data_IF_590290961487
#
_entry.id   IF_590290961487
#
_cell.length_a   1.000
_cell.length_b   1.000
_cell.length_c   1.000
_cell.angle_alpha   90.00
_cell.angle_beta   90.00
_cell.angle_gamma   90.00
#
_symmetry.space_group_name_H-M   'P 1'
#
loop_
_entity.id
_entity.type
_entity.pdbx_description
1 polymer ?
#
# COMPACT_ATOMS: atom_id res chain seq x y z
N UNK A 1 -30.41 0.32 -0.07
CA UNK A 1 -30.38 -0.86 -1.67
C UNK A 1 -30.25 0.25 -3.01
N UNK A 2 -31.42 0.93 -3.10
CA UNK A 2 -31.57 1.63 -4.44
C UNK A 2 -30.13 2.87 -4.40
N UNK A 3 -29.67 3.60 -3.59
CA UNK A 3 -28.62 3.85 -3.49
C UNK A 3 -27.55 3.62 -3.71
N UNK A 4 -27.53 2.13 -2.73
CA UNK A 4 -26.17 1.56 -3.44
C UNK A 4 -26.00 0.99 -5.01
N UNK A 5 -27.11 0.96 -5.45
CA UNK A 5 -27.19 0.29 -6.81
C UNK A 5 -26.55 1.41 -8.14
N UNK A 6 -27.08 2.12 -7.26
CA UNK A 6 -27.05 3.85 -8.37
C UNK A 6 -25.61 4.16 -8.20
N UNK A 7 -24.65 4.45 -7.13
CA UNK A 7 -23.98 4.37 -6.62
C UNK A 7 -22.87 3.17 -7.40
N UNK A 8 -23.12 2.16 -7.31
CA UNK A 8 -22.21 1.07 -8.03
C UNK A 8 -22.29 1.45 -9.69
N UNK A 9 -23.39 1.57 -10.31
CA UNK A 9 -23.19 1.65 -11.63
C UNK A 9 -22.49 2.89 -12.16
N UNK A 10 -22.73 3.87 -11.25
CA UNK A 10 -21.94 5.76 -11.54
C UNK A 10 -20.60 5.17 -11.54
N UNK A 11 -20.31 4.33 -10.57
CA UNK A 11 -18.33 3.72 -10.37
C UNK A 11 -18.26 3.17 -11.97
N UNK A 12 -18.94 2.41 -11.84
CA UNK A 12 -19.07 1.49 -13.27
C UNK A 12 -18.90 2.29 -14.33
N UNK A 13 -19.94 3.33 -14.68
CA UNK A 13 -19.52 4.35 -15.84
C UNK A 13 -18.61 5.19 -15.98
N UNK A 14 -18.06 5.75 -15.12
CA UNK A 14 -17.17 6.39 -14.45
C UNK A 14 -15.51 5.61 -15.07
N UNK A 15 -15.63 4.62 -14.76
CA UNK A 15 -14.36 3.39 -15.26
C UNK A 15 -14.55 2.93 -16.75
N UNK A 16 -15.43 3.44 -17.20
CA UNK A 16 -15.75 2.79 -18.70
C UNK A 16 -15.45 4.05 -19.76
N UNK A 17 -15.77 5.26 -19.21
CA UNK A 17 -16.19 6.18 -19.60
C UNK A 17 -15.02 6.46 -20.58
N UNK A 18 -14.78 7.04 -21.70
CA UNK A 18 -13.68 7.92 -22.50
C UNK A 18 -13.11 8.66 -22.17
N UNK A 19 -14.36 9.60 -21.58
CA UNK A 19 -14.65 11.20 -21.15
C UNK A 19 -14.58 11.40 -19.89
N UNK A 20 -13.70 10.89 -19.08
CA UNK A 20 -13.73 11.34 -17.41
C UNK A 20 -14.12 13.10 -17.28
N UNK A 21 -13.15 13.48 -18.42
CA UNK A 21 -13.41 14.98 -18.09
C UNK A 21 -14.89 15.64 -17.77
N UNK A 22 -15.52 15.42 -18.98
CA UNK A 22 -17.30 15.40 -18.85
C UNK A 22 -17.93 15.23 -17.82
N UNK A 23 -18.15 13.90 -17.77
CA UNK A 23 -18.46 13.27 -16.39
C UNK A 23 -17.72 14.31 -14.77
N UNK A 24 -16.74 14.21 -14.96
CA UNK A 24 -16.32 14.99 -13.86
C UNK A 24 -17.01 16.93 -13.46
N UNK A 25 -16.63 17.21 -14.92
CA UNK A 25 -17.47 18.38 -14.82
C UNK A 25 -18.78 18.66 -14.51
N UNK A 26 -19.66 17.74 -14.80
CA UNK A 26 -20.94 17.22 -14.19
C UNK A 26 -21.10 17.05 -12.82
N UNK A 27 -20.47 16.50 -12.21
CA UNK A 27 -19.82 16.11 -10.80
C UNK A 27 -19.24 17.26 -9.82
N UNK A 28 -18.21 18.29 -10.70
CA UNK A 28 -18.31 19.63 -10.11
C UNK A 28 -19.58 20.60 -9.88
N UNK A 29 -20.50 20.49 -11.22
CA UNK A 29 -22.00 21.17 -10.99
C UNK A 29 -22.95 20.75 -10.14
N UNK A 30 -23.02 19.37 -10.20
CA UNK A 30 -24.10 18.82 -8.75
C UNK A 30 -23.18 18.69 -7.55
N UNK A 31 -23.87 18.99 -6.34
CA UNK A 31 -23.18 19.08 -5.26
C UNK A 31 -23.05 17.63 -4.60
N UNK A 32 -23.02 16.24 -5.52
CA UNK A 32 -22.97 15.09 -5.72
C UNK A 32 -21.51 14.57 -4.48
N UNK A 33 -20.60 15.30 -4.46
CA UNK A 33 -19.72 14.99 -3.44
C UNK A 33 -20.03 14.99 -1.78
N UNK A 34 -20.43 16.63 -1.77
CA UNK A 34 -20.93 16.93 -0.35
C UNK A 34 -22.09 16.17 0.26
N UNK A 35 -22.76 15.79 -0.50
CA UNK A 35 -23.88 14.99 -0.73
C UNK A 35 -23.81 13.14 -0.19
N UNK A 36 -22.46 13.21 -0.81
CA UNK A 36 -21.78 11.62 -0.25
C UNK A 36 -21.34 11.58 0.88
N UNK A 37 -20.64 12.58 1.16
CA UNK A 37 -19.65 13.00 2.58
C UNK A 37 -20.90 12.85 3.55
N UNK A 38 -21.70 13.60 3.78
CA UNK A 38 -23.09 13.74 4.45
C UNK A 38 -23.54 12.29 4.47
N UNK A 39 -24.07 11.66 3.49
CA UNK A 39 -24.11 10.45 3.50
C UNK A 39 -23.09 8.63 4.22
N UNK A 40 -22.32 9.17 3.53
CA UNK A 40 -21.28 8.39 4.26
C UNK A 40 -21.08 8.82 6.19
N UNK A 41 -21.38 9.96 6.40
CA UNK A 41 -21.23 10.27 8.14
C UNK A 41 -22.43 9.25 8.81
N UNK A 42 -23.34 9.69 8.15
CA UNK A 42 -24.61 8.68 8.40
C UNK A 42 -24.53 7.01 8.26
N UNK A 43 -24.22 6.82 7.72
CA UNK A 43 -24.05 5.61 7.11
C UNK A 43 -22.89 4.87 7.84
N UNK A 44 -22.15 5.28 8.43
CA UNK A 44 -20.78 4.91 9.26
C UNK A 44 -21.56 4.84 10.98
N UNK A 45 -22.12 6.06 11.54
CA UNK A 45 -22.97 6.12 12.26
C UNK A 45 -23.73 4.88 12.59
N UNK A 46 -24.51 4.60 11.24
CA UNK A 46 -25.40 3.67 11.50
C UNK A 46 -24.39 2.24 10.75
N UNK A 47 -22.90 2.14 11.06
CA UNK A 47 -22.63 0.74 10.89
C UNK A 47 -23.02 0.06 10.02
N UNK A 48 -23.54 0.77 8.46
CA UNK A 48 -23.89 -0.02 7.27
C UNK A 48 -22.81 0.31 5.99
N UNK A 49 -21.52 -0.71 6.31
CA UNK A 49 -20.58 -0.22 5.96
C UNK A 49 -20.65 -0.60 4.21
N UNK A 50 -21.45 -1.22 3.87
CA UNK A 50 -21.28 -2.16 2.61
C UNK A 50 -21.36 -0.63 1.21
N UNK A 51 -22.44 0.29 2.05
CA UNK A 51 -22.58 1.50 1.68
C UNK A 51 -20.86 2.61 1.62
N UNK A 52 -20.79 2.48 2.52
CA UNK A 52 -19.70 3.40 2.99
C UNK A 52 -18.33 2.79 1.64
N UNK A 53 -18.25 1.15 1.65
CA UNK A 53 -17.23 1.11 0.60
C UNK A 53 -17.18 1.52 -0.64
N UNK A 54 -18.53 1.59 -1.39
CA UNK A 54 -19.13 1.56 -2.66
C UNK A 54 -18.57 3.20 -2.48
N UNK A 55 -19.31 4.14 -1.60
CA UNK A 55 -18.44 5.45 -1.82
C UNK A 55 -17.57 5.79 -2.01
N UNK A 56 -16.57 5.27 -0.81
CA UNK A 56 -15.24 5.27 -0.67
C UNK A 56 -14.80 4.94 -1.82
N UNK A 57 -15.29 3.73 -2.60
CA UNK A 57 -14.59 3.56 -3.58
C UNK A 57 -14.78 3.91 -5.48
N UNK A 58 -16.30 5.04 -5.25
CA UNK A 58 -16.40 6.09 -6.15
C UNK A 58 -15.71 6.98 -5.76
N UNK A 59 -15.48 7.60 -4.58
CA UNK A 59 -14.13 8.70 -4.39
C UNK A 59 -12.92 8.15 -4.93
N UNK A 60 -12.29 7.34 -4.49
CA UNK A 60 -11.50 6.89 -5.00
C UNK A 60 -11.06 6.98 -6.81
N UNK A 61 -12.17 6.42 -7.33
CA UNK A 61 -12.25 6.35 -8.93
C UNK A 61 -12.22 7.75 -9.56
N UNK A 62 -12.81 9.06 -8.67
CA UNK A 62 -12.73 10.61 -8.93
C UNK A 62 -11.08 10.64 -8.56
N UNK A 63 -10.50 10.36 -7.46
CA UNK A 63 -9.05 10.93 -7.12
C UNK A 63 -8.64 10.10 -8.31
N UNK A 64 -8.25 9.15 -9.27
CA UNK A 64 -7.27 8.30 -9.91
C UNK A 64 -6.97 10.06 -10.93
N UNK A 65 -7.82 10.94 -11.16
CA UNK A 65 -7.28 11.89 -12.13
C UNK A 65 -6.89 13.15 -11.66
N UNK A 66 -6.09 13.89 -12.20
CA UNK A 66 -5.83 15.66 -11.67
C UNK A 66 -6.89 16.10 -11.44
N UNK A 67 -8.04 16.19 -12.34
CA UNK A 67 -8.81 16.73 -12.26
C UNK A 67 -10.39 16.52 -11.17
N UNK A 68 -10.03 15.39 -10.98
CA UNK A 68 -10.54 14.61 -9.74
C UNK A 68 -10.56 15.07 -8.47
N UNK A 69 -8.83 14.67 -8.15
CA UNK A 69 -8.12 14.81 -7.29
C UNK A 69 -8.43 16.64 -6.61
N UNK A 70 -8.47 17.56 -7.78
CA UNK A 70 -8.61 19.06 -7.24
C UNK A 70 -10.22 18.94 -7.06
N UNK A 71 -11.28 18.88 -7.26
CA UNK A 71 -12.19 18.02 -7.00
C UNK A 71 -12.56 18.38 -5.53
N UNK A 72 -12.17 17.01 -5.19
CA UNK A 72 -11.80 16.44 -3.88
C UNK A 72 -11.53 17.16 -3.16
N UNK A 73 -9.88 17.58 -3.30
CA UNK A 73 -9.11 18.80 -2.54
C UNK A 73 -10.50 19.93 -2.11
N UNK A 74 -10.73 20.44 -3.47
CA UNK A 74 -11.59 21.77 -2.72
C UNK A 74 -12.90 21.25 -1.94
N UNK A 75 -13.58 19.96 -2.18
CA UNK A 75 -14.48 20.27 -0.86
C UNK A 75 -13.82 19.03 0.31
N UNK A 76 -12.28 19.55 0.38
CA UNK A 76 -11.80 19.10 2.39
C UNK A 76 -11.73 17.75 2.46
N UNK A 77 -11.74 17.19 1.09
CA UNK A 77 -11.88 15.40 1.29
C UNK A 77 -10.26 14.46 2.11
N UNK A 78 -9.57 15.27 2.84
CA UNK A 78 -8.56 15.09 3.80
C UNK A 78 -9.24 15.27 5.00
N UNK A 79 -9.30 16.61 5.04
CA UNK A 79 -10.42 16.99 6.65
C UNK A 79 -11.34 15.52 6.74
N UNK A 80 -12.47 15.43 5.72
CA UNK A 80 -13.63 14.63 6.10
C UNK A 80 -13.17 13.48 6.32
N UNK A 81 -11.98 12.79 5.55
CA UNK A 81 -11.22 11.32 5.59
C UNK A 81 -10.60 11.63 7.20
N UNK A 82 -9.80 12.28 7.85
CA UNK A 82 -9.36 12.23 9.27
C UNK A 82 -10.36 11.93 9.94
N UNK A 83 -11.48 12.53 10.26
CA UNK A 83 -12.20 12.62 10.96
C UNK A 83 -13.19 11.84 11.57
N UNK A 84 -13.62 11.34 10.03
CA UNK A 84 -14.66 10.23 10.13
C UNK A 84 -14.50 9.01 10.13
N UNK A 85 -13.01 8.93 9.91
CA UNK A 85 -12.45 7.05 9.66
C UNK A 85 -12.58 6.45 11.07
N UNK A 86 -12.45 7.07 12.25
CA UNK A 86 -12.40 6.66 13.50
C UNK A 86 -14.03 5.72 13.58
N UNK A 87 -14.56 5.97 12.90
CA UNK A 87 -15.55 5.44 13.06
C UNK A 87 -16.07 4.48 12.56
N UNK A 88 -15.01 3.99 11.63
CA UNK A 88 -14.57 2.61 10.63
C UNK A 88 -14.01 1.32 11.79
N UNK A 89 -13.28 2.11 13.13
CA UNK A 89 -12.35 1.38 14.30
C UNK A 89 -13.67 1.00 14.79
N UNK A 90 -14.67 1.62 15.34
CA UNK A 90 -15.58 1.29 16.31
C UNK A 90 -16.23 0.31 16.08
N UNK A 91 -16.88 0.29 14.44
CA UNK A 91 -18.37 -0.66 13.50
C UNK A 91 -16.85 -2.21 13.62
N UNK A 92 -15.70 -2.16 13.47
CA UNK A 92 -15.29 -3.39 13.47
C UNK A 92 -15.08 -3.81 14.77
N UNK A 93 -14.85 -3.09 16.00
CA UNK A 93 -15.30 -3.64 17.32
C UNK A 93 -16.32 -4.44 17.34
N UNK A 94 -17.57 -4.13 17.06
CA UNK A 94 -19.21 -4.09 16.97
C UNK A 94 -19.76 -5.29 16.22
N UNK A 95 -18.83 -5.36 15.18
CA UNK A 95 -19.66 -6.34 13.90
C UNK A 95 -18.84 -7.19 13.42
N UNK A 96 -17.62 -7.40 13.40
CA UNK A 96 -16.42 -8.16 12.59
C UNK A 96 -16.42 -8.54 11.36
N UNK A 97 -16.99 -7.68 10.69
CA UNK A 97 -16.65 -7.50 9.56
C UNK A 97 -15.30 -7.67 8.76
N UNK A 98 -13.90 -7.70 8.96
CA UNK A 98 -12.98 -7.55 9.35
C UNK A 98 -12.68 -7.23 7.17
N UNK A 99 -13.10 -8.00 6.97
CA UNK A 99 -13.22 -7.91 4.89
C UNK A 99 -13.52 -6.40 4.66
N UNK A 100 -14.91 -5.56 4.75
CA UNK A 100 -15.30 -4.35 4.64
C UNK A 100 -14.61 -3.48 5.17
N UNK A 101 -14.11 -3.62 6.34
CA UNK A 101 -13.01 -2.50 7.04
C UNK A 101 -11.84 -2.32 6.24
N UNK A 102 -10.86 -3.63 5.92
CA UNK A 102 -9.65 -3.83 4.95
C UNK A 102 -10.27 -3.05 3.87
N UNK A 103 -11.23 -3.35 3.37
CA UNK A 103 -11.15 -2.49 2.10
C UNK A 103 -11.62 -1.10 2.19
N UNK A 104 -12.37 -0.53 2.76
CA UNK A 104 -12.78 0.49 3.47
C UNK A 104 -11.57 1.80 3.74
N UNK A 105 -10.77 0.88 4.34
CA UNK A 105 -9.67 1.47 5.22
C UNK A 105 -8.39 1.52 4.11
N UNK A 106 -8.46 0.66 3.55
CA UNK A 106 -7.06 0.65 2.25
C UNK A 106 -8.36 2.17 1.23
N UNK A 107 -8.84 1.91 0.44
CA UNK A 107 -9.21 2.93 -0.49
C UNK A 107 -9.47 4.15 0.52
N UNK A 108 -9.35 4.31 1.71
CA UNK A 108 -9.24 5.92 2.07
C UNK A 108 -7.35 6.07 2.08
N UNK A 109 -6.84 5.01 1.96
CA UNK A 109 -5.20 5.25 1.63
C UNK A 109 -5.24 5.93 0.41
N UNK A 110 -6.12 4.93 -0.51
CA UNK A 110 -5.60 5.38 -2.45
C UNK A 110 -6.00 6.40 -2.10
N UNK A 111 -7.37 7.35 -1.95
CA UNK A 111 -7.67 8.62 -1.53
C UNK A 111 -6.33 9.48 -1.25
N UNK A 112 -6.10 9.53 -0.32
CA UNK A 112 -4.91 9.87 0.54
C UNK A 112 -3.56 10.41 -0.59
N UNK A 113 -3.69 8.77 -1.01
CA UNK A 113 -2.24 8.58 -1.97
C UNK A 113 -2.18 9.67 -3.61
N UNK A 114 -3.47 9.59 -3.92
CA UNK A 114 -3.64 9.95 -5.32
C UNK A 114 -3.67 11.22 -4.97
N UNK A 115 -4.36 11.63 -4.06
CA UNK A 115 -4.80 13.08 -3.97
C UNK A 115 -3.83 13.77 -3.13
N UNK A 116 -2.87 13.57 -2.64
CA UNK A 116 -1.60 13.94 -2.47
C UNK A 116 -0.51 13.82 -3.77
N UNK A 117 -0.38 12.67 -4.53
CA UNK A 117 0.41 12.60 -5.58
C UNK A 117 -0.12 13.75 -6.54
N UNK A 118 -1.22 14.93 -6.71
CA UNK A 118 -1.23 15.38 -8.05
C UNK A 118 -1.61 16.53 -6.78
N UNK A 119 -2.18 16.95 -5.96
CA UNK A 119 -2.33 18.11 -5.33
C UNK A 119 -0.92 18.89 -4.51
N UNK A 120 -0.35 17.74 -4.56
CA UNK A 120 1.63 18.03 -3.27
C UNK A 120 1.67 18.98 -2.51
N UNK A 121 1.78 20.28 -2.42
CA UNK A 121 1.49 20.75 -1.28
C UNK A 121 0.78 21.25 -0.92
N UNK A 122 -0.68 21.63 -1.89
CA UNK A 122 -1.34 22.20 -1.42
C UNK A 122 -2.34 21.26 -0.51
N UNK A 123 -1.86 19.80 -0.39
CA UNK A 123 -2.94 19.02 -0.03
C UNK A 123 -1.50 17.77 1.02
N UNK A 124 -0.79 18.76 1.15
CA UNK A 124 0.18 18.39 2.24
C UNK A 124 0.03 18.22 3.70
N UNK A 125 -0.84 19.13 4.13
CA UNK A 125 -1.28 19.64 5.67
C UNK A 125 -1.98 18.42 6.10
N UNK A 126 -2.90 18.18 4.86
CA UNK A 126 -4.12 16.91 5.08
C UNK A 126 -3.59 15.70 5.42
N UNK A 127 -2.83 15.52 4.83
CA UNK A 127 -1.68 14.25 4.58
C UNK A 127 -0.84 14.23 5.80
N UNK A 128 -0.60 15.19 6.54
CA UNK A 128 0.41 15.19 7.90
C UNK A 128 -0.66 14.60 8.60
N UNK A 129 -1.93 15.52 8.97
CA UNK A 129 -2.97 15.42 9.70
C UNK A 129 -3.36 14.41 9.73
N UNK A 130 -3.80 13.41 8.79
CA UNK A 130 -3.95 11.84 8.59
C UNK A 130 -3.26 10.63 9.16
N UNK A 131 -1.81 11.20 8.87
CA UNK A 131 -0.41 10.09 9.63
C UNK A 131 -0.60 10.49 10.92
N UNK A 132 -0.93 11.89 11.43
CA UNK A 132 -0.33 11.81 13.04
C UNK A 132 -1.95 11.77 13.49
N UNK A 133 -3.00 11.22 13.34
CA UNK A 133 -4.39 11.06 13.71
C UNK A 133 -4.15 9.56 14.22
N UNK A 134 -3.95 8.99 12.30
CA UNK A 134 -4.03 7.76 12.46
C UNK A 134 -2.97 6.47 12.74
N UNK A 135 -1.83 7.32 13.13
CA UNK A 135 -0.36 6.48 13.42
C UNK A 135 -0.39 5.36 14.16
N UNK A 136 -0.95 4.78 14.74
CA UNK A 136 -1.18 3.93 15.22
C UNK A 136 -1.59 2.27 14.21
N UNK A 137 -2.66 2.51 13.55
CA UNK A 137 -3.30 1.76 12.73
C UNK A 137 -2.06 1.51 11.80
N UNK A 138 -1.94 2.56 10.53
CA UNK A 138 -0.61 2.75 10.42
C UNK A 138 0.64 2.05 10.21
N UNK A 139 1.23 2.48 11.82
CA UNK A 139 1.92 1.60 12.37
C UNK A 139 1.96 0.17 12.31
N UNK A 140 1.03 -0.33 13.14
CA UNK A 140 0.17 -1.79 13.10
C UNK A 140 0.60 -2.45 11.45
N UNK A 141 -0.01 -1.53 10.71
CA UNK A 141 -0.02 -2.34 9.06
C UNK A 141 1.70 -3.01 8.82
N UNK A 142 2.31 -1.83 9.58
CA UNK A 142 3.74 -2.19 9.16
C UNK A 142 4.33 -3.57 9.55
N UNK A 143 3.74 -3.84 10.42
CA UNK A 143 4.46 -5.11 11.34
C UNK A 143 3.85 -6.51 11.22
N UNK A 144 2.89 -6.33 10.59
CA UNK A 144 1.28 -7.78 10.23
C UNK A 144 2.44 -8.29 9.52
N UNK A 145 3.51 -8.68 8.91
CA UNK A 145 4.32 -9.20 8.51
C UNK A 145 5.06 -10.42 9.26
N UNK A 146 4.82 -10.08 10.48
CA UNK A 146 5.15 -10.95 11.63
C UNK A 146 4.28 -12.01 11.95
N UNK A 147 2.71 -11.76 11.64
CA UNK A 147 1.99 -11.97 12.40
C UNK A 147 1.34 -13.36 11.97
N UNK A 148 0.57 -14.39 12.67
CA UNK A 148 -0.10 -15.58 11.75
C UNK A 148 -1.15 -14.74 11.47
N UNK A 149 -1.97 -15.43 10.04
CA UNK A 149 -2.64 -15.30 9.45
C UNK A 149 -2.90 -13.37 8.65
N UNK A 150 -1.68 -12.99 8.50
CA UNK A 150 -0.93 -11.83 7.66
C UNK A 150 -1.42 -11.72 6.31
N UNK A 151 -2.55 -12.42 5.72
CA UNK A 151 -3.07 -12.19 4.10
C UNK A 151 -3.70 -11.31 3.89
N UNK A 152 -4.95 -11.37 4.99
CA UNK A 152 -5.86 -10.62 5.16
C UNK A 152 -6.22 -9.44 5.40
N UNK A 153 -4.78 -9.12 5.70
CA UNK A 153 -3.87 -7.85 6.05
C UNK A 153 -3.33 -7.23 5.37
N UNK A 154 -2.56 -8.02 4.39
CA UNK A 154 -1.68 -7.44 3.52
C UNK A 154 -1.83 -6.25 2.43
N UNK A 155 -3.43 -6.33 2.45
CA UNK A 155 -3.92 -5.30 1.21
C UNK A 155 -3.69 -3.50 2.13
N UNK A 156 -3.81 -3.69 3.30
CA UNK A 156 -3.72 -2.45 4.61
C UNK A 156 -2.17 -1.99 3.90
N UNK A 157 -1.38 -3.12 4.38
CA UNK A 157 0.38 -2.93 4.51
C UNK A 157 0.55 -2.36 2.93
N UNK A 158 0.13 -3.00 1.49
CA UNK A 158 0.70 -2.42 0.75
C UNK A 158 -0.04 -0.91 0.25
N UNK A 159 -1.07 -0.27 0.96
CA UNK A 159 -1.70 0.88 0.72
C UNK A 159 -1.04 1.67 1.63
N UNK A 160 -0.72 1.66 3.07
CA UNK A 160 0.38 2.17 3.84
C UNK A 160 1.50 2.56 3.47
N UNK A 161 2.23 1.13 2.72
CA UNK A 161 3.61 2.00 2.43
C UNK A 161 3.42 2.91 0.94
N UNK A 162 2.45 2.77 0.26
CA UNK A 162 1.81 3.58 -0.99
C UNK A 162 2.18 5.11 -0.51
N UNK A 163 1.17 4.99 0.73
CA UNK A 163 1.09 6.47 1.08
C UNK A 163 2.26 6.99 2.00
N UNK A 164 2.77 6.95 2.40
CA UNK A 164 4.09 6.82 3.48
C UNK A 164 5.42 7.29 1.93
N UNK A 165 4.81 6.40 1.28
CA UNK A 165 5.89 6.49 -0.34
C UNK A 165 5.14 7.82 -0.55
N UNK A 166 4.68 8.47 -1.00
CA UNK A 166 4.20 9.58 -1.32
C UNK A 166 4.34 11.14 -0.20
N UNK A 167 4.25 10.56 0.85
CA UNK A 167 4.84 11.33 2.04
C UNK A 167 6.30 11.78 2.26
N UNK A 168 6.94 10.49 1.26
CA UNK A 168 8.49 10.58 1.75
C UNK A 168 9.22 11.62 0.75
N UNK A 169 8.71 11.75 -0.34
CA UNK A 169 8.89 13.26 -1.31
C UNK A 169 8.98 14.73 -0.53
N UNK A 170 8.28 15.08 0.92
CA UNK A 170 8.28 16.04 1.50
C UNK A 170 8.53 15.84 2.91
N UNK A 171 9.54 15.09 2.75
CA UNK A 171 10.26 14.50 4.08
C UNK A 171 10.52 15.34 4.93
N UNK A 172 11.27 16.93 4.77
CA UNK A 172 11.29 18.16 5.27
C UNK A 172 10.18 18.47 6.09
N UNK A 173 8.71 18.66 5.63
CA UNK A 173 7.72 19.67 5.85
C UNK A 173 7.36 18.63 6.97
N UNK A 174 7.48 17.31 6.81
CA UNK A 174 6.43 15.88 6.95
C UNK A 174 7.58 15.79 9.04
N UNK A 175 8.96 15.76 8.63
CA UNK A 175 9.84 15.39 10.00
C UNK A 175 9.78 16.95 10.81
N UNK A 176 9.21 18.08 10.58
CA UNK A 176 9.03 19.48 10.85
C UNK A 176 7.98 19.36 11.93
N UNK A 177 7.00 18.50 10.82
CA UNK A 177 5.49 19.07 11.81
C UNK A 177 5.55 17.48 12.54
N UNK A 178 6.00 16.05 12.48
CA UNK A 178 6.00 14.91 12.89
C UNK A 178 7.06 14.39 13.23
N UNK A 179 8.32 14.75 13.47
CA UNK A 179 9.69 14.28 13.39
C UNK A 179 9.24 12.76 13.97
N UNK A 180 8.76 12.70 15.27
CA UNK A 180 9.11 10.91 16.16
C UNK A 180 8.37 9.75 15.43
N UNK A 181 7.23 10.46 14.79
CA UNK A 181 5.70 9.60 14.53
C UNK A 181 6.72 9.14 12.82
N UNK A 182 7.53 10.13 12.17
CA UNK A 182 7.73 10.13 10.78
C UNK A 182 9.03 9.05 10.92
N UNK A 183 9.89 9.48 11.88
CA UNK A 183 11.22 8.89 12.33
C UNK A 183 10.58 7.09 13.02
N UNK A 184 10.05 6.97 13.33
CA UNK A 184 9.30 5.34 13.28
C UNK A 184 8.28 4.90 12.46
N UNK A 185 7.62 5.55 11.58
CA UNK A 185 7.64 5.00 10.17
C UNK A 185 9.18 4.76 8.64
N UNK A 186 10.10 5.41 9.38
CA UNK A 186 10.74 5.08 8.52
C UNK A 186 11.84 4.22 8.40
N UNK A 187 11.66 3.48 9.98
CA UNK A 187 12.16 2.51 10.35
C UNK A 187 11.14 1.45 10.05
N UNK A 188 10.08 1.77 10.43
CA UNK A 188 8.76 0.49 9.72
C UNK A 188 8.77 -0.08 8.53
N UNK A 189 9.02 1.38 7.24
CA UNK A 189 8.89 0.68 5.86
C UNK A 189 10.64 -0.35 5.33
N UNK A 190 11.86 -0.15 6.64
CA UNK A 190 12.79 -0.44 5.97
C UNK A 190 12.57 -2.13 6.25
N UNK A 191 11.82 -2.32 7.55
CA UNK A 191 11.82 -3.76 8.37
C UNK A 191 10.28 -4.31 6.90
N UNK A 192 9.45 -3.49 6.65
CA UNK A 192 8.43 -4.36 6.29
C UNK A 192 8.62 -4.49 4.89
N UNK A 193 9.95 -4.20 3.84
CA UNK A 193 10.90 -3.86 2.79
C UNK A 193 11.78 -5.59 3.26
N UNK A 194 12.19 -5.59 4.30
CA UNK A 194 13.24 -7.16 4.87
C UNK A 194 12.10 -7.98 4.81
N UNK A 195 10.89 -7.90 5.82
CA UNK A 195 9.98 -9.08 5.93
C UNK A 195 9.34 -9.54 4.36
N UNK A 196 9.20 -8.71 3.82
CA UNK A 196 8.11 -8.87 2.25
C UNK A 196 9.85 -9.60 1.57
N UNK A 197 10.71 -8.97 1.37
CA UNK A 197 11.76 -9.65 0.50
C UNK A 197 11.92 -11.26 0.99
N UNK A 198 12.07 -11.12 2.52
CA UNK A 198 12.39 -12.82 3.43
C UNK A 198 11.85 -13.80 3.00
N UNK A 199 9.85 -13.29 2.66
CA UNK A 199 9.23 -14.11 2.45
C UNK A 199 9.39 -14.35 0.73
N UNK A 200 9.39 -13.36 -0.34
CA UNK A 200 9.76 -13.37 -1.70
C UNK A 200 10.75 -14.22 -1.72
N UNK A 201 11.77 -14.18 -1.48
CA UNK A 201 12.82 -15.51 -1.35
C UNK A 201 12.76 -16.98 -1.07
N UNK A 202 11.35 -16.91 -0.20
CA UNK A 202 11.12 -17.96 0.16
C UNK A 202 9.86 -18.49 -0.38
N UNK A 203 10.02 -18.97 -1.86
CA UNK A 203 8.11 -19.21 -2.01
C UNK A 203 7.71 -20.54 -1.30
N UNK A 204 8.19 -21.42 -1.04
CA UNK A 204 7.33 -22.47 -0.15
C UNK A 204 6.83 -22.24 0.67
N UNK A 205 7.43 -21.07 1.26
CA UNK A 205 6.70 -21.09 2.89
C UNK A 205 5.43 -20.16 2.50
N UNK A 206 5.33 -19.36 1.28
CA UNK A 206 4.05 -18.96 1.25
C UNK A 206 3.36 -19.39 0.55
N UNK A 207 3.83 -21.17 0.05
CA UNK A 207 2.30 -21.71 -0.22
C UNK A 207 1.73 -22.63 1.14
N UNK A 208 3.13 -23.17 2.02
CA UNK A 208 2.72 -23.25 3.00
C UNK A 208 1.71 -22.60 3.90
N UNK A 209 2.15 -21.37 3.83
CA UNK A 209 1.21 -20.24 5.02
C UNK A 209 -0.01 -19.97 4.12
N UNK A 210 -0.59 -20.18 2.99
CA UNK A 210 -1.80 -20.02 2.63
C UNK A 210 -2.59 -21.64 2.95
N UNK A 211 -1.65 -22.63 2.81
CA UNK A 211 -2.33 -24.16 2.48
C UNK A 211 -2.60 -24.50 4.19
N UNK A 212 -1.95 -23.62 5.36
CA UNK A 212 -2.26 -23.86 6.53
C UNK A 212 -3.92 -23.26 7.12
N UNK A 213 -4.23 -22.28 6.78
CA UNK A 213 -5.35 -21.79 6.72
C UNK A 213 -6.64 -23.32 6.03
N UNK A 214 -6.22 -23.61 5.21
CA UNK A 214 -6.75 -24.76 4.91
C UNK A 214 -7.18 -26.17 5.71
N UNK A 215 -5.67 -26.52 6.36
CA UNK A 215 -5.98 -27.53 7.41
C UNK A 215 -6.30 -26.90 8.60
N UNK A 216 -6.13 -25.70 9.12
CA UNK A 216 -6.79 -25.19 10.13
C UNK A 216 -8.99 -24.80 10.21
N UNK A 217 -9.15 -25.18 9.02
CA UNK A 217 -10.69 -25.27 8.55
C UNK A 217 -10.97 -26.94 8.91
N UNK A 218 -9.81 -27.62 9.09
CA UNK A 218 -10.09 -28.97 9.43
C UNK A 218 -9.30 -29.78 10.15
N UNK A 219 -10.40 -29.57 11.44
CA UNK A 219 -9.63 -29.53 13.13
C UNK A 219 -8.03 -30.56 13.24
N UNK A 220 -7.46 -30.02 14.04
CA UNK A 220 -6.39 -30.73 14.48
C UNK A 220 -4.74 -29.91 14.34
N UNK A 221 -4.72 -29.03 15.11
CA UNK A 221 -3.14 -28.43 14.96
C UNK A 221 -2.64 -27.43 15.61
N UNK A 222 -1.93 -28.27 16.79
CA UNK A 222 -2.27 -27.07 17.59
C UNK A 222 -1.38 -25.74 17.62
N UNK A 223 -1.16 -24.60 18.16
CA UNK A 223 -0.97 -22.97 17.89
C UNK A 223 0.61 -23.00 17.42
N UNK A 224 1.49 -23.92 18.17
CA UNK A 224 2.54 -23.87 17.84
C UNK A 224 3.84 -24.76 17.36
N UNK A 225 3.19 -24.68 16.07
CA UNK A 225 4.03 -25.75 15.09
C UNK A 225 5.08 -24.83 14.75
N UNK A 226 4.90 -24.00 14.20
CA UNK A 226 5.77 -22.57 13.02
C UNK A 226 6.28 -22.19 14.37
N UNK A 227 7.03 -22.34 14.96
CA UNK A 227 7.57 -21.35 15.69
C UNK A 227 9.54 -22.53 16.25
N UNK A 228 9.12 -23.45 15.65
CA UNK A 228 10.81 -24.60 15.75
C UNK A 228 10.51 -25.23 14.32
N UNK A 229 9.91 -25.41 12.95
CA UNK A 229 10.42 -25.83 12.29
C UNK A 229 11.12 -25.07 11.38
N UNK A 230 12.34 -25.37 11.79
CA UNK A 230 13.90 -25.05 10.75
C UNK A 230 13.30 -24.36 9.66
N UNK A 231 13.27 -23.29 9.29
CA UNK A 231 13.29 -21.97 7.83
C UNK A 231 14.74 -22.27 7.18
N UNK A 232 15.29 -23.26 7.01
CA UNK A 232 16.10 -23.81 6.75
C UNK A 232 15.94 -24.96 5.69
N UNK A 233 14.72 -25.61 5.67
CA UNK A 233 14.57 -26.69 5.10
C UNK A 233 13.72 -26.71 3.67
N UNK A 234 13.35 -25.22 3.19
CA UNK A 234 12.60 -25.49 2.18
C UNK A 234 13.24 -24.42 0.84
N UNK A 235 14.66 -24.86 0.97
CA UNK A 235 15.26 -23.71 0.21
C UNK A 235 15.94 -24.87 -1.03
N UNK A 236 14.84 -25.82 -1.65
CA UNK A 236 15.25 -26.44 -2.55
C UNK A 236 14.31 -26.40 -4.08
N UNK A 237 15.05 -25.27 -5.29
CA UNK A 237 13.48 -25.67 -6.76
C UNK A 237 13.50 -27.05 -6.62
N UNK A 238 11.60 -26.86 -7.18
CA UNK A 238 10.66 -27.77 -7.65
C UNK A 238 9.97 -27.00 -8.27
N UNK A 239 9.39 -27.13 -9.52
CA UNK A 239 8.29 -26.63 -9.93
C UNK A 239 6.97 -26.89 -9.29
N UNK A 240 6.56 -25.45 -8.29
CA UNK A 240 5.27 -25.65 -7.88
C UNK A 240 3.86 -25.04 -8.60
N UNK A 241 2.98 -25.43 -9.11
CA UNK A 241 1.84 -25.16 -9.89
C UNK A 241 1.79 -23.83 -8.95
N UNK A 242 1.75 -23.00 -9.19
CA UNK A 242 1.10 -21.36 -8.37
C UNK A 242 -0.42 -21.58 -8.34
N UNK A 243 -0.91 -21.28 -6.93
CA UNK A 243 -2.16 -21.15 -6.78
C UNK A 243 -2.91 -19.74 -7.51
N UNK A 244 -4.07 -19.03 -7.83
CA UNK A 244 -4.09 -17.86 -7.99
C UNK A 244 -3.73 -17.03 -6.88
N UNK A 245 -4.73 -17.22 -5.75
CA UNK A 245 -3.70 -16.90 -4.41
C UNK A 245 -2.39 -16.58 -4.01
N UNK A 246 -1.67 -17.43 -4.55
CA UNK A 246 -0.45 -17.24 -4.28
C UNK A 246 0.32 -16.37 -5.07
N UNK A 247 -0.17 -15.91 -6.05
CA UNK A 247 -0.17 -14.95 -7.19
C UNK A 247 -0.24 -13.81 -7.09
N UNK A 248 -1.29 -13.71 -6.68
CA UNK A 248 -2.01 -12.28 -5.62
C UNK A 248 -1.04 -12.29 -4.69
N UNK A 249 -0.86 -12.93 -3.75
CA UNK A 249 0.09 -12.53 -2.25
C UNK A 249 1.73 -12.34 -2.88
N UNK A 250 2.05 -13.06 -3.87
CA UNK A 250 3.35 -12.53 -4.53
C UNK A 250 3.59 -11.24 -5.03
N UNK A 251 2.15 -10.69 -5.73
CA UNK A 251 2.34 -9.43 -6.48
C UNK A 251 1.78 -8.47 -5.00
N UNK A 252 1.30 -8.50 -4.30
CA UNK A 252 1.30 -7.40 -3.20
C UNK A 252 2.89 -7.23 -2.15
N UNK A 253 3.12 -8.38 -2.08
CA UNK A 253 4.43 -8.50 -1.61
C UNK A 253 5.68 -7.67 -2.31
N UNK A 254 5.28 -7.58 -3.68
CA UNK A 254 6.45 -7.23 -4.69
C UNK A 254 6.30 -5.51 -4.71
N UNK A 255 4.77 -5.14 -4.92
CA UNK A 255 4.31 -3.65 -4.43
C UNK A 255 4.97 -3.05 -3.35
N UNK A 256 4.66 -3.89 -1.58
CA UNK A 256 5.30 -3.38 -0.89
C UNK A 256 6.71 -3.09 -1.26
N UNK A 257 7.75 -4.19 -1.84
CA UNK A 257 8.61 -3.87 -1.67
C UNK A 257 8.97 -2.31 -2.62
N UNK A 258 8.67 -2.67 -3.53
CA UNK A 258 8.11 -1.27 -4.48
C UNK A 258 8.04 -0.42 -3.97
N UNK A 259 7.47 0.12 -3.15
CA UNK A 259 7.09 1.25 -2.39
C UNK A 259 7.93 1.66 -1.29
N UNK A 260 8.88 0.74 -0.70
CA UNK A 260 9.59 1.25 -0.01
C UNK A 260 10.64 1.08 -0.36
N UNK A 261 11.16 0.82 -1.47
CA UNK A 261 12.42 1.24 -2.12
C UNK A 261 11.89 2.32 -2.72
N UNK A 262 11.12 2.95 -3.04
CA UNK A 262 10.86 3.98 -3.63
C UNK A 262 11.05 5.44 -2.43
N UNK A 263 10.35 5.00 -1.12
CA UNK A 263 10.12 5.49 -0.12
C UNK A 263 11.92 5.92 0.40
N UNK A 264 12.73 5.25 0.44
CA UNK A 264 13.86 4.87 1.03
C UNK A 264 14.74 5.66 0.14
N UNK A 265 14.63 5.58 -1.36
CA UNK A 265 15.22 6.27 -2.30
C UNK A 265 14.91 8.21 -2.09
N UNK A 266 13.74 8.33 -1.97
CA UNK A 266 13.48 9.95 -0.54
C UNK A 266 13.89 9.60 0.36
N UNK A 267 13.88 9.21 1.40
CA UNK A 267 14.42 9.16 2.80
C UNK A 267 16.10 9.01 2.40
N UNK A 268 16.63 9.27 1.35
CA UNK A 268 18.14 8.73 1.51
C UNK A 268 18.85 10.41 0.72
N UNK A 269 20.20 10.66 1.16
CA UNK A 269 20.75 12.08 0.32
C UNK A 269 20.52 11.55 -1.20
N UNK A 270 21.13 11.93 -2.24
CA UNK A 270 21.42 11.86 -3.41
C UNK A 270 22.90 12.14 -3.52
N UNK A 271 23.88 10.82 -3.76
CA UNK A 271 24.67 10.75 -3.44
C UNK A 271 25.87 11.61 -4.45
N UNK A 272 24.82 12.44 -5.54
CA UNK A 272 26.06 13.67 -6.60
C UNK A 272 25.72 14.70 -5.68
N UNK A 273 24.78 14.77 -5.19
CA UNK A 273 24.32 15.95 -4.41
C UNK A 273 25.55 15.98 -3.10
N UNK A 274 25.78 14.84 -2.60
CA UNK A 274 26.75 14.63 -1.59
C UNK A 274 28.08 15.01 -1.73
N UNK A 275 28.34 14.85 -2.66
CA UNK A 275 29.72 15.17 -3.60
C UNK A 275 30.10 16.53 -3.44
N UNK A 276 29.09 17.04 -4.44
CA UNK A 276 29.03 18.47 -4.97
C UNK A 276 28.46 19.58 -4.17
N UNK A 277 27.59 19.42 -3.16
CA UNK A 277 27.26 20.60 -2.24
C UNK A 277 27.79 20.74 -0.72
N UNK A 278 28.58 21.30 -0.74
CA UNK A 278 29.22 21.44 0.70
C UNK A 278 28.67 21.92 1.66
N UNK A 279 27.30 22.43 1.61
CA UNK A 279 26.68 22.55 2.06
C UNK A 279 25.57 21.91 2.92
N UNK A 280 25.39 20.79 2.28
CA UNK A 280 24.01 19.71 2.69
C UNK A 280 24.51 18.80 3.82
N UNK A 281 23.46 19.11 4.77
CA UNK A 281 23.36 18.75 6.23
C UNK A 281 22.83 17.10 5.66
N UNK A 282 24.12 16.32 6.23
CA UNK A 282 24.09 14.97 5.77
C UNK A 282 23.27 14.45 7.44
N UNK A 283 23.65 15.34 8.41
CA UNK A 283 23.28 14.78 9.71
C UNK A 283 21.64 15.15 9.65
N UNK A 284 20.57 15.49 8.74
CA UNK A 284 19.50 15.56 8.95
C UNK A 284 18.47 13.83 8.56
N UNK A 285 19.34 13.16 7.61
CA UNK A 285 19.48 11.92 7.31
C UNK A 285 19.69 10.54 8.28
N UNK A 286 18.86 10.25 9.14
CA UNK A 286 18.97 8.59 9.56
C UNK A 286 19.63 7.48 8.84
N UNK A 287 20.28 7.03 9.52
CA UNK A 287 20.81 5.48 8.60
C UNK A 287 19.83 4.39 8.33
N UNK A 288 19.23 4.14 7.16
CA UNK A 288 18.37 3.41 7.17
C UNK A 288 18.50 1.93 7.37
N UNK A 289 20.11 2.14 6.96
CA UNK A 289 20.29 0.19 6.52
C UNK A 289 21.88 -0.14 7.17
N UNK A 290 22.09 -1.49 8.26
CA UNK A 290 23.12 -1.66 9.32
C UNK A 290 23.74 -1.82 7.82
N UNK A 291 25.43 -1.87 7.89
CA UNK A 291 26.77 -2.77 6.92
C UNK A 291 26.80 -3.64 7.41
N UNK A 292 25.99 -4.57 6.53
CA UNK A 292 25.73 -6.36 7.29
C UNK A 292 25.68 -6.86 5.85
N UNK A 293 26.39 -8.40 5.81
CA UNK A 293 25.25 -9.70 4.54
C UNK A 293 24.88 -10.40 5.20
N UNK A 294 24.30 -10.02 6.34
CA UNK A 294 23.34 -10.97 6.67
C UNK A 294 21.67 -10.96 5.81
N UNK A 295 21.65 -12.70 5.66
CA UNK A 295 20.45 -12.89 4.81
C UNK A 295 19.26 -11.96 5.61
N UNK A 296 18.61 -11.41 4.40
CA UNK A 296 16.73 -11.12 5.15
C UNK A 296 16.34 -12.42 5.80
N UNK A 297 16.36 -11.98 6.93
CA UNK A 297 14.43 -12.74 8.22
C UNK A 297 13.57 -11.65 8.56
N UNK A 298 13.04 -12.19 9.45
CA UNK A 298 12.14 -11.36 10.16
C UNK A 298 12.43 -10.93 11.29
N UNK A 299 13.67 -11.39 11.87
CA UNK A 299 14.10 -11.10 13.24
C UNK A 299 15.53 -10.65 13.24
N UNK A 300 16.33 -10.25 11.85
CA UNK A 300 17.31 -9.68 11.76
C UNK A 300 16.97 -7.86 11.62
N UNK A 301 18.47 -7.23 11.83
CA UNK A 301 18.11 -5.83 11.15
C UNK A 301 18.18 -5.70 9.94
N UNK A 302 18.04 -4.86 9.52
CA UNK A 302 18.02 -4.42 7.42
C UNK A 302 19.55 -4.38 7.17
N UNK A 303 20.18 -5.00 6.83
CA UNK A 303 21.01 -4.75 6.24
C UNK A 303 21.65 -4.49 4.30
N UNK A 304 22.57 -4.34 4.14
CA UNK A 304 23.41 -4.60 2.63
C UNK A 304 22.93 -5.96 2.36
N UNK A 305 22.76 -6.94 3.15
CA UNK A 305 22.41 -8.42 2.78
C UNK A 305 21.39 -8.18 2.06
N UNK A 306 19.98 -7.79 2.72
CA UNK A 306 18.51 -7.25 2.56
C UNK A 306 18.40 -6.84 1.01
N UNK A 307 19.72 -5.79 0.73
CA UNK A 307 18.94 -4.73 -0.70
C UNK A 307 19.96 -5.68 -1.78
N UNK A 308 20.98 -6.70 -1.35
CA UNK A 308 21.19 -7.76 -2.42
C UNK A 308 20.37 -8.83 -2.59
N UNK A 309 19.99 -9.50 -1.53
CA UNK A 309 18.58 -10.29 -1.44
C UNK A 309 17.17 -9.44 -2.09
N UNK A 310 16.95 -8.61 -2.61
CA UNK A 310 16.37 -7.81 -3.16
C UNK A 310 16.45 -7.61 -4.71
N UNK A 311 17.63 -6.85 -4.79
CA UNK A 311 18.22 -7.29 -6.59
C UNK A 311 18.18 -8.99 -7.06
N UNK A 312 18.99 -9.58 -5.83
CA UNK A 312 18.20 -11.16 -6.57
C UNK A 312 17.13 -11.85 -6.47
N UNK A 313 16.48 -11.26 -5.80
CA UNK A 313 15.02 -11.82 -6.70
C UNK A 313 14.25 -11.14 -6.84
N UNK A 314 14.49 -9.95 -7.72
CA UNK A 314 14.02 -9.04 -8.53
C UNK A 314 14.49 -9.78 -10.11
N UNK A 315 16.03 -10.04 -10.03
CA UNK A 315 16.61 -10.74 -11.54
C UNK A 315 15.66 -12.05 -11.45
N UNK A 316 15.94 -13.30 -10.33
CA UNK A 316 15.03 -14.27 -10.38
C UNK A 316 13.77 -14.11 -11.00
N UNK A 317 12.82 -13.07 -10.67
CA UNK A 317 11.17 -13.04 -11.26
C UNK A 317 11.55 -12.44 -12.76
N UNK A 318 11.94 -11.68 -12.96
CA UNK A 318 12.48 -11.32 -14.79
C UNK A 318 12.80 -12.27 -15.16
N UNK A 319 14.07 -13.18 -14.64
CA UNK A 319 14.28 -14.20 -15.81
C UNK A 319 12.88 -15.54 -15.26
N UNK A 320 12.26 -15.96 -14.74
CA UNK A 320 10.60 -16.28 -14.86
C UNK A 320 9.77 -15.81 -15.92
N UNK A 321 9.63 -14.42 -15.35
CA UNK A 321 8.85 -13.80 -16.71
C UNK A 321 9.10 -13.94 -18.21
N UNK A 322 10.33 -13.89 -18.50
CA UNK A 322 10.90 -14.05 -19.74
C UNK A 322 10.61 -15.23 -19.81
N UNK A 323 10.74 -16.27 -19.46
CA UNK A 323 10.88 -17.24 -20.04
C UNK A 323 9.09 -18.22 -20.21
N UNK A 324 8.55 -17.71 -19.61
CA UNK A 324 7.03 -17.35 -19.58
C UNK A 324 7.13 -17.02 -21.36
N UNK A 325 7.15 -15.81 -21.36
CA UNK A 325 7.59 -15.52 -22.79
C UNK A 325 8.28 -16.01 -23.92
N UNK A 326 9.40 -16.77 -23.49
CA UNK A 326 9.85 -17.57 -24.96
C UNK A 326 8.80 -18.62 -25.01
N UNK A 327 7.55 -19.60 -23.96
CA UNK A 327 6.85 -19.87 -24.88
C UNK A 327 5.70 -20.06 -25.23
N UNK A 328 5.77 -18.32 -25.49
CA UNK A 328 4.62 -17.67 -26.55
C UNK A 328 5.15 -16.70 -27.65
N UNK A 329 4.90 -17.38 -28.82
CA UNK A 329 5.60 -16.74 -29.71
C UNK A 329 4.71 -15.59 -30.04
N UNK A 330 5.30 -14.42 -30.17
CA UNK A 330 4.88 -12.89 -30.22
C UNK A 330 4.62 -12.21 -31.01
N UNK A 331 2.96 -12.09 -30.82
CA UNK A 331 2.46 -11.02 -31.64
C UNK A 331 1.22 -10.24 -30.90
N UNK A 332 0.74 -9.14 -30.12
CA UNK A 332 -0.02 -8.39 -29.58
C UNK A 332 -0.19 -8.39 -28.51
N UNK A 333 0.05 -8.33 -27.79
CA UNK A 333 -0.04 -6.85 -26.54
C UNK A 333 0.33 -6.20 -25.52
N UNK A 334 1.45 -5.32 -26.53
CA UNK A 334 2.25 -4.58 -25.67
C UNK A 334 1.09 -2.89 -25.74
N UNK A 335 0.21 -3.12 -24.71
CA UNK A 335 -0.14 -2.04 -24.49
C UNK A 335 -0.61 -1.69 -22.37
N UNK A 336 0.80 -1.84 -21.83
CA UNK A 336 0.51 -1.05 -20.74
C UNK A 336 2.01 0.12 -20.24
N UNK A 337 1.56 1.25 -19.75
CA UNK A 337 2.16 2.55 -19.46
C UNK A 337 3.03 2.83 -19.99
N UNK A 338 3.01 3.56 -21.25
CA UNK A 338 3.68 4.71 -21.22
C UNK A 338 2.92 5.50 -20.74
N UNK A 339 3.85 6.45 -19.56
CA UNK A 339 3.71 7.12 -19.04
C UNK A 339 4.54 8.06 -17.95
N UNK A 340 6.34 7.55 -17.57
CA UNK A 340 7.12 7.82 -17.27
C UNK A 340 8.16 8.65 -18.03
N UNK A 341 7.99 10.17 -18.06
CA UNK A 341 8.95 10.53 -18.63
C UNK A 341 9.58 11.51 -17.67
N UNK A 342 8.89 11.79 -16.79
CA UNK A 342 9.62 13.04 -15.49
C UNK A 342 10.73 12.55 -15.25
N UNK A 343 11.59 11.74 -14.73
CA UNK A 343 12.55 11.37 -14.38
C UNK A 343 13.99 11.53 -15.50
N UNK A 344 13.84 12.57 -16.11
CA UNK A 344 15.06 13.22 -16.63
C UNK A 344 15.41 14.70 -16.71
N UNK A 345 15.02 15.18 -15.20
CA UNK A 345 16.13 16.28 -15.07
C UNK A 345 16.81 16.81 -13.55
#
# INVERSE_FOLDING_TARGET
>A
DLSYCVLSLLNEVMLKSNDILSCLTILSESSTVQALEDLINIKLSASDLKFVEVALMFLFTVAQTENGAKHLGANNIGTFLCLNIKHLYSSLEANRNYSVFYNSWSTCLLIMSHTLKFLKYSFLQSAIDFLGGHKEILFSSLDILTQVNFEDRLLITEQTTLFICELSHYQPQVVFALNDVFNTFKFGIVQACQHSIALLSRPKLINHLLNSKLLENTKMASPLSLRNENLRSFATDNEEKYSPNSLLLQTRLINIVRNCLSAMRCLTPHVVQCIFDEGMDIGCFSPLFDIGISSPSLDSIPSFGTLLACLNTSIKLIQKLVQVGSDQTPEKDISFAVGDEEYRK
#
